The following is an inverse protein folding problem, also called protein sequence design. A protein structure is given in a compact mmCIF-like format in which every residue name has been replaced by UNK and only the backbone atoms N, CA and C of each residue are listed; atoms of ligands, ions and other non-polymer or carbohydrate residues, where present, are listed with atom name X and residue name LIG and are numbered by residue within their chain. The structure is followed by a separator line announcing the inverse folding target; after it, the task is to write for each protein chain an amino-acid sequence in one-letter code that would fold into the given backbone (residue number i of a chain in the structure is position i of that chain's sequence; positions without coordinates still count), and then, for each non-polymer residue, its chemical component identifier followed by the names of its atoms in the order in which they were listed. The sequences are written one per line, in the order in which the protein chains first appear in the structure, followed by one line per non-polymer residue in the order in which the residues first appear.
data_IF_975120980763
#
_entry.id   IF_975120980763
#
_cell.length_a   1.000
_cell.length_b   1.000
_cell.length_c   1.000
_cell.angle_alpha   90.00
_cell.angle_beta   90.00
_cell.angle_gamma   90.00
#
_symmetry.space_group_name_H-M   'P 1'
#
loop_
_entity.id
_entity.type
_entity.pdbx_description
1 polymer ?
#
# COMPACT_ATOMS: atom_id res chain seq x y z
N UNK A 1 -3.99 32.09 -1.81
CA UNK A 1 -4.45 30.86 -2.49
C UNK A 1 -3.37 29.54 -2.02
N UNK A 2 -3.57 28.30 -1.69
CA UNK A 2 -2.78 27.41 -1.10
C UNK A 2 -1.83 26.72 -1.87
N UNK A 3 -0.36 27.61 -1.83
CA UNK A 3 0.63 27.56 -3.18
C UNK A 3 1.33 26.01 -3.34
N UNK A 4 0.91 24.98 -1.53
CA UNK A 4 1.65 23.89 -1.45
C UNK A 4 0.94 22.89 -2.68
N UNK A 5 1.60 21.74 -3.28
CA UNK A 5 1.31 21.03 -4.17
C UNK A 5 0.63 19.64 -3.03
N UNK A 6 -0.45 19.54 -3.81
CA UNK A 6 -1.34 17.98 -3.03
C UNK A 6 -0.41 17.10 -2.86
N UNK A 7 -0.72 16.29 -1.48
CA UNK A 7 0.45 15.24 -1.11
C UNK A 7 -0.45 14.06 -2.38
N UNK A 8 0.14 13.54 -3.28
CA UNK A 8 -0.33 11.93 -4.06
C UNK A 8 -0.25 10.84 -3.13
N UNK A 9 -1.65 10.41 -2.73
CA UNK A 9 -1.86 9.44 -2.29
C UNK A 9 -2.15 7.99 -3.42
N UNK A 10 -1.52 6.82 -3.62
CA UNK A 10 -1.90 5.70 -4.74
C UNK A 10 -2.14 4.86 -3.54
N UNK A 11 -3.65 4.40 -4.05
CA UNK A 11 -3.82 2.86 -3.45
C UNK A 11 -4.01 1.73 -4.25
N UNK A 12 -3.05 0.69 -4.28
CA UNK A 12 -2.94 -0.66 -4.98
C UNK A 12 -4.22 -1.07 -5.29
N UNK A 13 -4.93 -1.38 -6.95
CA UNK A 13 -5.63 -2.96 -6.75
C UNK A 13 -5.33 -3.55 -7.28
N UNK A 14 -5.19 -5.01 -7.21
CA UNK A 14 -5.29 -6.44 -7.43
C UNK A 14 -6.33 -6.93 -7.27
N UNK A 15 -6.67 -7.75 -7.97
CA UNK A 15 -7.72 -9.14 -7.47
C UNK A 15 -7.66 -9.85 -6.08
N UNK A 16 -8.38 -10.70 -5.73
CA UNK A 16 -8.43 -11.63 -4.08
C UNK A 16 -8.04 -10.55 -3.03
N UNK A 17 -7.75 -9.03 -3.05
CA UNK A 17 -7.56 -7.97 -1.84
C UNK A 17 -8.44 -8.38 -1.07
N UNK A 18 -8.41 -7.33 0.16
CA UNK A 18 -9.28 -7.09 1.10
C UNK A 18 -9.46 -5.37 0.89
N UNK A 19 -11.10 -5.42 0.58
CA UNK A 19 -11.05 -3.55 0.46
C UNK A 19 -10.91 -2.90 0.93
N UNK A 20 -11.41 -3.45 2.60
CA UNK A 20 -11.55 -2.69 4.02
C UNK A 20 -9.63 -2.23 4.30
N UNK A 21 -8.91 -3.19 3.69
CA UNK A 21 -7.03 -2.55 3.76
C UNK A 21 -7.13 -1.19 2.94
N UNK A 22 -8.20 -0.66 2.12
CA UNK A 22 -7.59 -0.01 0.97
C UNK A 22 -8.57 1.36 1.77
N UNK A 23 -10.12 1.46 1.78
CA UNK A 23 -11.61 1.88 1.94
C UNK A 23 -11.12 3.09 3.73
N UNK A 24 -10.88 1.56 4.63
CA UNK A 24 -10.36 1.97 5.96
C UNK A 24 -9.27 3.30 5.81
N UNK A 25 -8.29 3.32 5.40
CA UNK A 25 -7.36 4.33 5.51
C UNK A 25 -7.42 5.48 4.38
N UNK A 26 -8.23 5.03 3.29
CA UNK A 26 -9.08 6.04 2.53
C UNK A 26 -10.36 7.50 3.16
N UNK A 27 -10.71 6.31 3.86
CA UNK A 27 -11.74 7.40 5.10
C UNK A 27 -10.96 7.91 5.97
N UNK A 28 -10.02 7.86 6.95
CA UNK A 28 -9.03 8.27 7.99
C UNK A 28 -8.46 9.31 7.20
N UNK A 29 -7.79 9.23 6.22
CA UNK A 29 -6.94 10.17 5.58
C UNK A 29 -7.58 11.40 4.75
N UNK A 30 -9.10 11.41 4.58
CA UNK A 30 -10.54 12.76 3.95
C UNK A 30 -10.79 12.97 5.14
N UNK A 31 -10.87 12.10 6.47
CA UNK A 31 -11.19 12.67 7.39
C UNK A 31 -10.07 13.99 8.05
N UNK A 32 -8.83 13.08 7.84
CA UNK A 32 -7.86 13.85 8.68
C UNK A 32 -7.56 15.53 7.61
N UNK A 33 -8.01 15.50 6.20
CA UNK A 33 -7.78 16.45 5.44
C UNK A 33 -8.96 17.50 5.97
N UNK A 34 -10.18 16.88 5.99
CA UNK A 34 -11.61 17.87 6.31
C UNK A 34 -10.90 18.42 7.49
N UNK A 35 -10.35 17.77 8.57
CA UNK A 35 -10.26 18.53 9.89
C UNK A 35 -8.75 19.65 9.89
N UNK A 36 -7.54 19.19 8.87
CA UNK A 36 -6.32 19.66 8.56
C UNK A 36 -7.07 21.59 7.82
N UNK A 37 -8.48 21.35 6.83
CA UNK A 37 -8.77 22.74 6.81
C UNK A 37 -9.94 23.51 8.15
N UNK A 38 -10.37 22.63 8.73
CA UNK A 38 -10.48 23.88 9.56
C UNK A 38 -10.03 24.02 10.49
N UNK A 39 -9.08 23.59 10.98
CA UNK A 39 -7.70 23.80 12.12
C UNK A 39 -6.38 24.67 11.85
N UNK A 40 -6.09 24.45 10.76
CA UNK A 40 -5.07 25.04 10.17
C UNK A 40 -5.54 26.63 9.50
N UNK A 41 -4.54 27.43 9.30
CA UNK A 41 -4.22 28.88 8.53
C UNK A 41 -4.38 28.18 7.68
N UNK A 42 -5.09 29.38 6.62
CA UNK A 42 -4.91 29.17 5.00
C UNK A 42 -3.94 28.90 4.31
N UNK A 43 -2.82 29.24 4.82
CA UNK A 43 -1.06 28.92 4.08
C UNK A 43 -0.88 27.76 4.55
N UNK A 44 -0.95 27.07 5.88
CA UNK A 44 -0.38 26.11 5.65
C UNK A 44 -1.67 24.40 5.85
N UNK A 45 -2.48 24.64 5.07
CA UNK A 45 -3.42 23.88 4.47
C UNK A 45 -2.82 23.09 3.41
N UNK A 46 -2.64 21.43 3.75
CA UNK A 46 -2.50 20.90 2.39
C UNK A 46 -3.48 20.31 2.05
N UNK A 47 -3.79 19.53 0.33
CA UNK A 47 -4.47 18.68 0.05
C UNK A 47 -4.27 17.52 -0.21
N UNK A 48 -4.99 16.56 -0.08
CA UNK A 48 -4.65 15.06 -0.53
C UNK A 48 -5.20 14.74 -1.61
N UNK A 49 -4.42 14.40 -2.73
CA UNK A 49 -5.23 13.75 -3.75
C UNK A 49 -4.96 12.07 -4.02
N UNK A 50 -6.33 11.24 -3.89
CA UNK A 50 -6.12 10.35 -3.66
C UNK A 50 -6.60 9.79 -4.92
N UNK A 51 -5.74 8.22 -5.53
CA UNK A 51 -5.77 7.75 -6.32
C UNK A 51 -5.91 6.23 -6.76
N UNK A 52 -6.77 5.69 -6.89
CA UNK A 52 -6.65 3.96 -7.14
C UNK A 52 -6.18 3.48 -8.20
N UNK A 53 -4.94 2.92 -8.62
CA UNK A 53 -3.99 2.24 -9.77
C UNK A 53 -4.06 0.65 -9.95
N UNK A 54 -3.97 0.09 -10.65
CA UNK A 54 -3.85 -1.13 -11.37
C UNK A 54 -3.10 -1.08 -12.25
N UNK A 55 -2.57 -2.48 -13.03
CA UNK A 55 -1.61 -2.76 -13.63
C UNK A 55 -2.91 -2.76 -14.94
N UNK A 56 -3.70 -2.60 -15.11
CA UNK A 56 -4.84 -2.26 -16.35
C UNK A 56 -5.74 -1.67 -15.75
N UNK A 57 -6.62 -0.83 -16.93
CA UNK A 57 -7.93 -0.51 -16.88
C UNK A 57 -8.57 -0.67 -16.65
N UNK A 58 -8.89 -2.24 -16.39
CA UNK A 58 -9.81 -3.24 -16.09
C UNK A 58 -9.77 -3.12 -15.07
N UNK A 59 -11.60 -3.17 -14.56
CA UNK A 59 -12.69 -3.27 -12.95
C UNK A 59 -11.81 -4.16 -12.51
N UNK A 60 -11.20 -4.24 -11.31
CA UNK A 60 -10.73 -5.04 -10.23
C UNK A 60 -12.00 -5.68 -9.72
N UNK A 61 -12.02 -6.84 -9.58
CA UNK A 61 -12.74 -7.69 -8.43
C UNK A 61 -12.33 -8.12 -7.40
N UNK A 62 -12.74 -7.98 -6.28
CA UNK A 62 -12.06 -7.71 -5.12
C UNK A 62 -12.69 -8.90 -4.53
N UNK A 63 -11.80 -9.51 -2.82
CA UNK A 63 -12.98 -10.44 -2.75
C UNK A 63 -14.57 -10.84 -2.10
N UNK A 64 -14.93 -9.58 -1.88
CA UNK A 64 -16.34 -9.52 -1.75
C UNK A 64 -16.81 -9.96 -2.86
N UNK A 65 -16.68 -9.28 -3.67
CA UNK A 65 -17.80 -9.77 -5.27
C UNK A 65 -17.92 -8.00 -6.05
N UNK A 66 -17.38 -7.61 -5.12
CA UNK A 66 -17.47 -6.08 -5.44
C UNK A 66 -16.31 -6.01 -7.20
N UNK A 67 -16.62 -4.92 -8.14
CA UNK A 67 -16.19 -4.71 -9.04
C UNK A 67 -15.69 -3.43 -8.43
N UNK A 68 -13.94 -3.42 -8.66
CA UNK A 68 -13.72 -1.56 -8.22
C UNK A 68 -12.91 -0.75 -9.64
N UNK A 69 -13.45 -0.24 -9.81
CA UNK A 69 -12.86 0.72 -11.19
C UNK A 69 -11.22 1.85 -10.74
N UNK A 70 -10.46 0.87 -11.36
CA UNK A 70 -9.17 2.14 -10.60
C UNK A 70 -9.12 3.37 -11.14
N UNK A 71 -8.41 4.36 -11.14
CA UNK A 71 -8.51 5.95 -11.59
C UNK A 71 -7.67 6.15 -12.41
N UNK A 72 -6.13 5.05 -12.34
CA UNK A 72 -5.48 5.13 -13.52
C UNK A 72 -4.90 3.91 -13.50
N UNK A 73 -3.85 3.56 -14.34
CA UNK A 73 -2.56 2.58 -14.61
C UNK A 73 -1.55 2.69 -13.92
N UNK A 74 -0.43 1.93 -13.79
CA UNK A 74 0.46 2.51 -12.88
C UNK A 74 1.40 3.10 -14.14
N UNK A 75 1.24 2.91 -15.36
CA UNK A 75 2.08 3.55 -15.82
C UNK A 75 1.93 4.96 -16.41
N UNK A 76 0.69 5.74 -16.08
CA UNK A 76 0.39 6.61 -15.88
C UNK A 76 1.03 7.31 -14.64
N UNK A 77 1.29 6.57 -13.53
CA UNK A 77 1.89 7.46 -12.70
C UNK A 77 3.09 7.37 -12.48
N UNK A 78 3.76 8.63 -12.38
CA UNK A 78 5.51 8.66 -12.75
C UNK A 78 6.32 8.96 -11.42
N UNK A 79 4.73 9.50 -10.15
CA UNK A 79 5.58 10.12 -8.74
C UNK A 79 4.46 9.39 -7.43
N UNK A 80 4.38 9.02 -6.91
CA UNK A 80 4.00 9.21 -5.77
C UNK A 80 4.28 9.72 -4.16
N UNK A 81 4.04 10.24 -3.55
CA UNK A 81 4.31 10.72 -2.16
C UNK A 81 3.67 9.47 -1.10
N UNK A 82 2.37 8.77 -1.49
CA UNK A 82 2.64 7.48 -0.54
C UNK A 82 1.84 6.56 -1.21
N UNK A 83 2.31 5.51 -1.33
CA UNK A 83 1.45 3.99 -1.95
C UNK A 83 0.81 2.93 -0.59
N UNK A 84 -0.42 2.67 -0.68
CA UNK A 84 -1.12 1.92 0.10
C UNK A 84 -1.38 0.33 -0.91
N UNK A 85 -0.46 -0.74 -0.42
CA UNK A 85 -0.74 -1.84 -0.71
C UNK A 85 -1.25 -2.67 0.04
N UNK A 86 -2.76 -3.65 -0.90
CA UNK A 86 -3.70 -4.16 0.14
C UNK A 86 -3.33 -5.37 0.83
N UNK A 87 -3.83 -5.46 1.86
CA UNK A 87 -4.11 -7.05 2.45
C UNK A 87 -4.62 -8.12 1.17
N UNK A 88 -4.29 -9.17 1.03
CA UNK A 88 -4.42 -10.27 -0.06
C UNK A 88 -5.20 -11.22 0.88
N UNK A 89 -6.22 -11.87 0.37
CA UNK A 89 -7.03 -13.08 0.62
C UNK A 89 -6.45 -14.30 0.85
N UNK A 90 -5.93 -15.17 2.39
CA UNK A 90 -5.56 -16.31 2.18
C UNK A 90 -4.16 -16.64 1.01
N UNK A 91 -3.59 -16.81 -0.19
CA UNK A 91 -2.41 -17.66 -0.55
C UNK A 91 -2.23 -15.75 -1.61
N UNK A 92 -0.97 -15.02 -1.10
CA UNK A 92 -0.97 -14.20 -1.92
C UNK A 92 0.07 -14.30 -3.24
N UNK A 93 0.98 -15.52 -3.39
CA UNK A 93 2.08 -15.84 -4.44
C UNK A 93 0.89 -15.91 -6.17
N UNK A 94 -0.28 -16.30 -6.36
CA UNK A 94 -0.73 -15.96 -7.54
C UNK A 94 -0.55 -14.55 -7.62
N UNK A 95 -1.39 -14.01 -6.38
CA UNK A 95 -1.36 -12.28 -7.28
C UNK A 95 -0.81 -11.89 -7.37
N UNK A 96 0.44 -12.23 -6.75
CA UNK A 96 1.74 -11.08 -6.91
C UNK A 96 2.15 -11.83 -8.13
N UNK A 97 2.48 -12.81 -8.72
CA UNK A 97 2.81 -13.68 -10.22
C UNK A 97 1.75 -12.38 -11.42
N UNK A 98 0.72 -12.56 -10.49
CA UNK A 98 -0.31 -12.21 -12.10
C UNK A 98 -0.16 -10.43 -11.98
N UNK A 99 0.54 -9.89 -11.08
CA UNK A 99 0.38 -8.20 -10.97
C UNK A 99 2.23 -8.15 -11.00
N UNK A 100 2.29 -8.81 -11.78
CA UNK A 100 4.31 -8.83 -11.68
C UNK A 100 4.87 -7.49 -12.15
N UNK A 101 3.81 -6.45 -12.81
CA UNK A 101 4.64 -5.14 -13.34
C UNK A 101 4.64 -4.09 -11.93
N UNK A 102 3.78 -4.82 -11.05
CA UNK A 102 4.07 -4.11 -9.82
C UNK A 102 5.48 -4.01 -9.50
N UNK A 103 6.16 -5.03 -9.41
CA UNK A 103 6.97 -5.23 -8.72
C UNK A 103 8.31 -3.81 -9.40
N UNK A 104 8.64 -3.93 -10.61
CA UNK A 104 9.82 -2.90 -11.03
C UNK A 104 8.73 -1.42 -10.74
N UNK A 105 7.68 -1.02 -10.41
CA UNK A 105 7.15 -0.05 -10.40
C UNK A 105 6.88 0.38 -8.92
N UNK A 106 6.95 -0.39 -7.98
CA UNK A 106 7.26 -0.36 -6.58
C UNK A 106 8.72 0.26 -6.28
N UNK A 107 9.65 -0.75 -7.14
CA UNK A 107 11.46 -0.18 -7.06
C UNK A 107 11.45 1.17 -7.22
N UNK A 108 10.78 1.70 -8.10
CA UNK A 108 11.22 3.39 -9.32
C UNK A 108 10.93 3.66 -8.08
N UNK A 109 9.07 3.67 -7.61
CA UNK A 109 8.35 4.78 -6.97
C UNK A 109 9.60 4.92 -5.58
N UNK A 110 9.79 3.88 -5.02
CA UNK A 110 10.68 4.16 -3.79
C UNK A 110 11.90 4.42 -3.71
N UNK A 111 12.72 4.49 -5.11
CA UNK A 111 13.91 5.43 -5.66
C UNK A 111 13.71 6.94 -5.48
N UNK A 112 12.35 6.45 -5.81
CA UNK A 112 12.00 8.00 -6.17
C UNK A 112 11.69 9.07 -5.01
N UNK A 113 11.33 8.31 -3.83
CA UNK A 113 11.50 8.67 -2.35
C UNK A 113 9.78 8.50 -2.01
N UNK A 114 9.03 7.74 -2.30
CA UNK A 114 7.63 7.32 -1.94
C UNK A 114 7.81 6.86 -0.37
N UNK A 115 7.06 6.64 -0.07
CA UNK A 115 6.69 6.17 1.24
C UNK A 115 5.81 5.09 1.11
N UNK A 116 6.10 3.46 1.05
CA UNK A 116 5.19 2.28 0.90
C UNK A 116 4.88 1.77 2.11
N UNK A 117 3.47 1.93 2.64
CA UNK A 117 2.71 0.76 3.62
C UNK A 117 2.10 0.00 2.93
N UNK A 118 2.37 -1.32 3.29
CA UNK A 118 1.60 -2.91 3.01
C UNK A 118 0.93 -2.88 4.13
N UNK A 119 -0.07 -4.16 3.68
CA UNK A 119 -0.96 -4.72 4.69
C UNK A 119 -1.10 -5.85 4.63
N UNK A 120 -1.06 -6.52 5.54
CA UNK A 120 -0.99 -8.33 5.58
C UNK A 120 0.05 -9.00 4.65
N UNK A 121 -0.65 -9.93 3.36
CA UNK A 121 0.05 -10.30 2.83
C UNK A 121 0.12 -10.01 1.87
N UNK A 122 -0.04 -8.35 1.47
CA UNK A 122 0.43 -7.42 0.61
C UNK A 122 1.97 -7.33 0.91
N UNK A 123 2.18 -7.00 2.10
CA UNK A 123 4.25 -7.43 2.24
C UNK A 123 4.89 -8.02 0.84
N UNK A 124 4.06 -9.00 0.95
CA UNK A 124 4.67 -9.70 -0.44
C UNK A 124 5.19 -9.32 -1.82
N UNK A 125 4.56 -7.84 -2.05
CA UNK A 125 5.00 -7.38 -3.07
C UNK A 125 6.04 -6.31 -2.80
N UNK A 126 6.30 -6.04 -1.79
CA UNK A 126 7.61 -5.62 -1.32
C UNK A 126 8.90 -6.83 -0.94
N UNK A 127 8.25 -7.68 -0.25
CA UNK A 127 9.20 -8.52 -0.57
C UNK A 127 9.60 -9.49 -1.80
N UNK A 128 8.65 -9.47 -2.94
CA UNK A 128 9.40 -10.03 -3.80
C UNK A 128 10.10 -8.56 -4.91
N UNK A 129 9.77 -7.56 -5.02
CA UNK A 129 10.54 -6.44 -5.24
C UNK A 129 11.77 -6.58 -4.49
N UNK A 130 12.22 -7.13 -3.44
CA UNK A 130 13.79 -6.90 -2.53
C UNK A 130 13.81 -5.60 -1.58
N UNK A 131 12.43 -4.81 -1.51
CA UNK A 131 12.46 -3.95 -0.65
C UNK A 131 12.70 -4.46 0.51
N UNK A 132 12.64 -5.30 0.91
CA UNK A 132 12.49 -5.67 2.57
C UNK A 132 13.26 -6.83 2.85
N UNK A 133 14.49 -6.68 1.81
CA UNK A 133 15.50 -7.46 2.38
C UNK A 133 16.31 -7.11 3.16
N UNK A 134 17.54 -7.69 4.14
CA UNK A 134 18.25 -7.18 5.55
C UNK A 134 17.13 -6.27 6.15
N UNK A 135 15.83 -6.34 6.00
CA UNK A 135 15.14 -5.26 7.09
C UNK A 135 14.11 -6.02 7.57
N UNK A 136 13.36 -5.55 8.94
CA UNK A 136 12.47 -5.72 9.70
C UNK A 136 11.20 -5.23 9.17
N UNK A 137 10.54 -6.56 9.03
CA UNK A 137 8.75 -6.29 8.44
C UNK A 137 8.12 -7.46 9.37
N UNK A 138 6.83 -7.15 8.88
CA UNK A 138 6.14 -8.07 9.49
C UNK A 138 4.59 -8.29 8.72
N UNK A 139 4.04 -9.25 8.78
CA UNK A 139 2.75 -9.53 8.17
C UNK A 139 1.68 -10.39 8.56
N UNK A 140 0.68 -10.93 7.97
CA UNK A 140 -0.48 -11.58 8.46
C UNK A 140 -0.01 -12.64 9.13
N UNK A 141 -0.11 -12.97 10.54
CA UNK A 141 0.34 -14.01 11.38
C UNK A 141 -0.34 -15.44 10.66
N UNK A 142 -0.85 -15.83 9.90
CA UNK A 142 -1.53 -16.89 9.23
C UNK A 142 -0.19 -17.18 8.10
N UNK A 143 0.17 -16.05 7.37
CA UNK A 143 1.51 -16.16 6.85
C UNK A 143 2.88 -16.28 7.37
N UNK A 144 3.32 -16.24 8.38
CA UNK A 144 4.34 -16.40 9.00
C UNK A 144 5.39 -16.96 8.53
N UNK A 145 4.95 -18.06 8.76
CA UNK A 145 6.27 -19.71 8.41
C UNK A 145 6.49 -19.42 6.75
N UNK A 146 4.93 -19.16 6.21
CA UNK A 146 5.38 -19.67 4.77
C UNK A 146 6.23 -18.31 4.18
N UNK A 147 6.26 -16.67 4.70
CA UNK A 147 6.66 -15.78 4.54
C UNK A 147 8.08 -16.02 4.50
N UNK A 148 8.73 -16.31 5.73
CA UNK A 148 9.75 -16.42 5.94
C UNK A 148 10.91 -17.42 5.07
N UNK A 149 10.33 -18.51 4.73
CA UNK A 149 10.77 -19.69 3.99
C UNK A 149 10.82 -19.20 2.71
N UNK A 150 9.38 -18.29 1.71
CA UNK A 150 9.97 -17.45 0.37
C UNK A 150 10.72 -16.60 0.04
N UNK A 151 11.04 -16.04 1.72
CA UNK A 151 11.84 -14.60 1.57
C UNK A 151 13.01 -14.52 2.61
N UNK A 152 13.44 -15.44 2.88
CA UNK A 152 14.57 -15.48 4.07
C UNK A 152 15.16 -14.28 4.16
N UNK A 153 15.62 -13.66 3.11
CA UNK A 153 16.53 -12.43 3.40
C UNK A 153 15.61 -11.42 4.47
N UNK A 154 14.59 -11.23 4.49
CA UNK A 154 13.56 -10.40 5.54
C UNK A 154 13.60 -11.03 7.09
N UNK A 155 13.71 -9.90 7.99
CA UNK A 155 13.99 -9.51 9.60
C UNK A 155 12.23 -10.17 9.58
N UNK A 156 11.84 -11.20 9.35
CA UNK A 156 10.19 -11.42 10.43
C UNK A 156 10.31 -10.93 11.55
N UNK A 157 9.57 -9.77 11.76
CA UNK A 157 9.19 -9.62 13.24
C UNK A 157 7.92 -10.13 14.03
N UNK A 158 7.60 -11.12 14.23
CA UNK A 158 6.31 -11.86 14.06
C UNK A 158 5.23 -11.31 15.63
N UNK A 159 6.16 -10.59 16.28
CA UNK A 159 5.35 -10.03 17.64
C UNK A 159 5.08 -8.48 17.15
N UNK A 160 5.37 -7.90 16.09
CA UNK A 160 4.59 -6.66 15.70
C UNK A 160 4.10 -6.93 14.91
N UNK A 161 2.80 -5.77 15.77
CA UNK A 161 1.95 -5.29 14.60
C UNK A 161 2.04 -4.44 13.52
N UNK A 162 3.03 -3.34 13.50
CA UNK A 162 3.60 -2.46 12.56
C UNK A 162 5.32 -2.58 12.73
N UNK A 163 5.68 -2.85 11.58
CA UNK A 163 6.89 -2.57 11.22
C UNK A 163 7.58 -1.42 10.44
N UNK A 164 8.75 -0.74 10.88
CA UNK A 164 9.01 0.66 9.98
C UNK A 164 10.54 0.06 9.47
N UNK A 165 10.91 0.59 8.54
CA UNK A 165 11.96 -0.12 8.07
C UNK A 165 12.83 1.37 6.97
N UNK A 166 12.92 2.51 7.36
CA UNK A 166 13.03 3.65 6.71
C UNK A 166 11.86 4.13 6.09
N UNK A 167 11.60 4.35 4.64
CA UNK A 167 9.68 5.09 4.27
C UNK A 167 8.90 3.37 3.71
N UNK A 168 9.57 2.44 4.36
CA UNK A 168 8.54 1.03 4.04
C UNK A 168 7.70 0.59 5.09
N UNK A 169 6.88 0.37 5.34
CA UNK A 169 5.52 0.15 6.68
C UNK A 169 5.03 -1.14 6.43
N UNK A 170 5.30 -2.06 7.22
CA UNK A 170 4.21 -4.00 7.09
C UNK A 170 3.12 -2.91 8.21
N UNK A 171 1.88 -3.83 8.02
CA UNK A 171 1.02 -3.65 9.33
C UNK A 171 0.47 -5.38 8.85
N UNK A 172 0.27 -5.85 10.03
CA UNK A 172 0.04 -7.50 10.46
C UNK A 172 -1.47 -7.70 9.72
N UNK A 173 -2.82 -6.20 9.81
CA UNK A 173 -3.63 -6.84 9.57
C UNK A 173 -4.31 -5.70 9.23
N UNK A 174 -5.80 -5.56 8.84
CA UNK A 174 -6.11 -4.45 8.16
C UNK A 174 -6.45 -3.79 9.74
N UNK A 175 -6.58 -3.89 11.31
CA UNK A 175 -6.65 -3.90 12.29
C UNK A 175 -5.46 -3.33 12.85
N UNK A 176 -4.25 -3.66 12.34
CA UNK A 176 -2.99 -2.86 12.80
C UNK A 176 -2.93 -1.13 12.62
N UNK A 177 -3.83 -0.93 11.25
CA UNK A 177 -3.92 0.96 11.26
C UNK A 177 -4.83 1.27 11.42
N UNK A 178 -5.63 1.13 12.64
CA UNK A 178 -6.59 1.52 13.24
C UNK A 178 -6.27 2.06 14.41
#
# INVERSE_FOLDING_TARGET
MNTNPPVKIHFVLCEHMLATSSTLPMEMLLAAESAMQTMQEPGQRRRIEIQTLSISAEPVLVRTGMRWQPDKTIDQVSHSDLIYIPGLWRNPRPVVKRNAALIPWLQQQHQNGAIISAVGTGCCFLAEAGLLDGKAATTHWHYFDQFQKDYPQTQLKRQYFITQAGSLYCAASVNSLA
#
